data_IF_389806160568
#
_entry.id   IF_389806160568
#
_cell.length_a   1.000
_cell.length_b   1.000
_cell.length_c   1.000
_cell.angle_alpha   90.00
_cell.angle_beta   90.00
_cell.angle_gamma   90.00
#
_symmetry.space_group_name_H-M   'P 1'
#
loop_
_entity.id
_entity.type
_entity.pdbx_description
1 polymer ?
#
# COMPACT_ATOMS: atom_id res chain seq x y z
N UNK A 1 -8.31 -38.15 -31.81
CA UNK A 1 -9.87 -38.05 -30.92
C UNK A 1 -8.86 -38.02 -29.40
N UNK A 2 -8.95 -36.96 -28.79
CA UNK A 2 -8.41 -36.23 -27.99
C UNK A 2 -9.74 -36.33 -26.58
N UNK A 3 -9.35 -36.73 -25.55
CA UNK A 3 -10.05 -37.72 -24.42
C UNK A 3 -10.62 -36.24 -23.83
N UNK A 4 -11.71 -36.49 -23.42
CA UNK A 4 -12.71 -35.34 -22.60
C UNK A 4 -12.94 -35.36 -21.51
N UNK A 5 -12.03 -35.90 -21.04
CA UNK A 5 -10.98 -35.82 -19.59
C UNK A 5 -10.51 -34.66 -19.05
N UNK A 6 -11.17 -33.78 -18.84
CA UNK A 6 -11.19 -32.44 -18.13
C UNK A 6 -10.03 -31.80 -17.68
N UNK A 7 -9.78 -30.75 -18.57
CA UNK A 7 -10.26 -29.23 -18.74
C UNK A 7 -9.97 -28.87 -17.29
N UNK A 8 -9.99 -29.30 -16.75
CA UNK A 8 -10.23 -28.86 -15.56
C UNK A 8 -9.44 -28.88 -14.02
N UNK A 9 -7.58 -28.00 -14.60
CA UNK A 9 -7.07 -27.66 -13.01
C UNK A 9 -6.64 -26.21 -13.83
N UNK A 10 -7.04 -25.32 -13.81
CA UNK A 10 -6.79 -23.94 -13.48
C UNK A 10 -6.95 -23.93 -12.05
N UNK A 11 -6.18 -24.26 -11.05
CA UNK A 11 -6.09 -24.01 -9.79
C UNK A 11 -5.72 -22.35 -9.89
N UNK A 12 -6.61 -21.67 -9.41
CA UNK A 12 -6.97 -20.55 -9.17
C UNK A 12 -5.79 -19.61 -8.35
N UNK A 13 -4.56 -19.56 -8.28
CA UNK A 13 -3.52 -19.28 -7.46
C UNK A 13 -4.03 -17.10 -7.12
N UNK A 14 -5.40 -17.42 -6.95
CA UNK A 14 -5.79 -15.61 -5.67
C UNK A 14 -4.47 -15.76 -5.24
N UNK A 15 -3.05 -14.87 -5.76
CA UNK A 15 -2.43 -14.08 -5.25
C UNK A 15 -3.16 -13.17 -4.19
N UNK A 16 -2.92 -13.81 -3.06
CA UNK A 16 -3.11 -13.00 -1.99
C UNK A 16 -2.02 -11.74 -1.72
N UNK A 17 -2.41 -10.66 -2.86
CA UNK A 17 -1.46 -9.53 -2.37
C UNK A 17 -1.44 -8.75 -1.10
N UNK A 18 -0.98 -9.37 0.27
CA UNK A 18 -0.84 -8.67 0.93
C UNK A 18 -0.30 -7.42 1.30
N UNK A 19 -1.23 -6.45 1.06
CA UNK A 19 -0.42 -5.22 1.46
C UNK A 19 -0.36 -4.58 2.72
N UNK A 20 1.43 -4.92 2.39
CA UNK A 20 2.65 -4.72 3.51
C UNK A 20 1.37 -3.23 4.34
N UNK A 21 1.48 -3.58 5.61
CA UNK A 21 0.65 -2.84 5.97
C UNK A 21 1.66 -1.46 6.78
N UNK A 22 1.62 -0.06 6.48
CA UNK A 22 2.88 0.56 6.50
C UNK A 22 2.70 0.87 8.06
N UNK A 23 3.62 0.64 8.57
CA UNK A 23 3.92 0.43 10.33
C UNK A 23 4.96 1.87 10.63
N UNK A 24 5.12 2.42 9.58
CA UNK A 24 6.53 3.52 9.76
C UNK A 24 5.62 4.77 10.57
N UNK A 25 6.71 5.45 10.94
CA UNK A 25 6.37 7.39 11.34
C UNK A 25 6.43 8.06 10.16
N UNK A 26 5.04 8.68 10.30
CA UNK A 26 5.50 10.28 9.03
C UNK A 26 5.67 10.98 9.77
N UNK A 27 7.21 11.21 9.27
CA UNK A 27 7.81 12.27 10.07
C UNK A 27 7.94 13.32 8.57
N UNK A 28 8.28 14.79 9.27
CA UNK A 28 8.07 15.96 8.15
C UNK A 28 9.60 15.83 7.38
N UNK A 29 11.01 15.51 8.40
CA UNK A 29 12.08 15.71 7.43
C UNK A 29 12.11 13.69 6.50
N UNK A 30 11.51 12.91 6.49
CA UNK A 30 11.47 11.63 5.81
C UNK A 30 9.85 10.90 5.60
N UNK A 31 8.93 11.61 4.72
CA UNK A 31 7.70 11.40 4.42
C UNK A 31 7.95 10.37 3.25
N UNK A 32 6.74 9.26 3.24
CA UNK A 32 6.36 8.57 2.44
C UNK A 32 7.26 7.74 2.09
N UNK A 33 6.97 6.62 0.97
CA UNK A 33 7.80 5.92 0.43
C UNK A 33 9.29 6.68 -0.25
N UNK A 34 8.92 7.86 -0.73
CA UNK A 34 9.90 8.56 -1.45
C UNK A 34 10.90 9.34 -0.37
N UNK A 35 10.56 8.85 0.90
CA UNK A 35 11.70 10.14 1.69
C UNK A 35 11.75 11.29 1.55
N UNK A 36 10.50 11.87 1.14
CA UNK A 36 10.78 13.37 0.78
C UNK A 36 10.70 14.02 2.13
N UNK A 37 11.32 15.44 2.42
CA UNK A 37 10.90 16.57 2.98
C UNK A 37 10.08 17.15 3.11
N UNK A 38 8.88 17.52 3.75
CA UNK A 38 7.87 18.09 3.27
C UNK A 38 8.33 19.86 3.85
N UNK A 39 7.68 20.57 2.46
CA UNK A 39 7.52 22.30 2.85
C UNK A 39 7.71 22.88 3.76
N UNK A 40 8.04 23.78 4.24
CA UNK A 40 7.50 24.47 5.01
C UNK A 40 5.78 24.81 5.15
N UNK A 41 5.05 24.64 6.36
CA UNK A 41 3.44 24.59 6.40
C UNK A 41 3.00 23.79 5.52
N UNK A 42 3.94 21.96 6.04
CA UNK A 42 3.16 21.30 4.99
C UNK A 42 3.46 20.50 6.09
N UNK A 43 2.38 19.22 6.69
CA UNK A 43 2.85 18.16 7.92
C UNK A 43 2.80 16.63 6.71
N UNK A 44 3.24 15.89 7.40
CA UNK A 44 3.34 14.36 6.61
C UNK A 44 2.50 13.60 7.71
N UNK A 45 1.40 13.73 7.07
CA UNK A 45 -0.02 12.97 7.63
C UNK A 45 0.03 11.45 6.79
N UNK A 46 -0.80 10.53 7.28
CA UNK A 46 -1.23 9.31 7.27
C UNK A 46 -1.92 9.31 5.43
N UNK A 47 -1.62 8.53 4.53
CA UNK A 47 -2.39 8.28 3.67
C UNK A 47 -2.92 6.87 2.68
N UNK A 48 -3.92 6.89 2.24
CA UNK A 48 -5.20 7.56 2.07
C UNK A 48 -5.83 7.95 3.58
N UNK A 49 -5.64 7.10 4.44
CA UNK A 49 -6.73 6.88 6.16
C UNK A 49 -5.53 7.15 6.84
N UNK A 50 -6.26 8.04 8.13
CA UNK A 50 -5.78 7.94 9.47
C UNK A 50 -5.76 6.65 9.77
N UNK A 51 -6.80 5.47 9.61
CA UNK A 51 -6.92 4.23 9.90
C UNK A 51 -5.66 3.53 9.99
N UNK A 52 -4.65 2.85 11.03
CA UNK A 52 -3.43 2.17 10.71
C UNK A 52 -4.10 0.61 10.20
N UNK A 53 -5.07 0.22 9.77
CA UNK A 53 -5.14 -0.40 9.29
C UNK A 53 -5.71 -0.42 7.36
N UNK A 54 -5.71 0.41 7.03
CA UNK A 54 -6.15 1.29 5.83
C UNK A 54 -5.37 2.28 5.49
N UNK A 55 -4.12 2.11 5.76
CA UNK A 55 -2.91 3.25 6.00
C UNK A 55 -1.51 2.43 4.90
N UNK A 56 -1.55 3.09 4.03
CA UNK A 56 -0.80 2.49 2.81
C UNK A 56 0.75 3.34 2.98
N UNK A 57 1.04 4.34 3.44
CA UNK A 57 1.51 5.55 3.96
C UNK A 57 2.06 6.57 4.72
N UNK A 58 2.47 7.61 3.92
CA UNK A 58 2.31 9.13 4.43
C UNK A 58 2.66 10.01 3.48
N UNK A 59 1.98 11.29 3.42
CA UNK A 59 2.14 12.06 2.31
C UNK A 59 2.34 13.55 2.84
N UNK A 60 3.07 14.57 2.03
CA UNK A 60 2.91 15.74 2.30
C UNK A 60 1.61 16.48 2.21
N UNK A 61 1.14 16.81 3.64
CA UNK A 61 -0.27 17.46 3.10
C UNK A 61 -0.18 19.35 3.50
N UNK A 62 -0.90 19.80 2.90
CA UNK A 62 -1.10 21.46 3.71
C UNK A 62 -1.90 21.85 4.99
N UNK A 63 -1.28 22.14 5.88
CA UNK A 63 -1.71 22.21 7.23
C UNK A 63 -2.92 23.52 7.27
#
# INVERSE_FOLDING_TARGET
MVSLKSCLALVAASLSLSLAQYTGSCSASDCGASHKVCPRGYLCVPYPSFDPALRQGCTCSYA
#
